data_IF_554088116326
#
_entry.id   IF_554088116326
#
_cell.length_a   1.000
_cell.length_b   1.000
_cell.length_c   1.000
_cell.angle_alpha   90.00
_cell.angle_beta   90.00
_cell.angle_gamma   90.00
#
_symmetry.space_group_name_H-M   'P 1'
#
loop_
_entity.id
_entity.type
_entity.pdbx_description
1 polymer ?
#
# COMPACT_ATOMS: atom_id res chain seq x y z
N UNK A 1 21.23 1.41 -8.02
CA UNK A 1 20.70 -0.19 -7.90
C UNK A 1 21.63 0.05 -6.36
N UNK A 2 20.91 -0.41 -5.18
CA UNK A 2 21.42 -0.67 -3.72
C UNK A 2 21.96 -2.36 -3.81
N UNK A 3 22.99 -2.29 -2.88
CA UNK A 3 23.22 -3.70 -2.22
C UNK A 3 22.13 -4.41 -1.67
N UNK A 4 22.88 -5.44 -1.20
CA UNK A 4 22.28 -6.07 -0.13
C UNK A 4 20.28 -6.67 -0.28
N UNK A 5 19.73 -7.51 -1.73
CA UNK A 5 18.41 -7.44 -1.36
C UNK A 5 18.45 -9.02 -0.38
N UNK A 6 18.54 -8.83 1.01
CA UNK A 6 18.24 -10.22 1.80
C UNK A 6 17.57 -11.28 1.05
N UNK A 7 17.56 -12.56 0.92
CA UNK A 7 16.49 -13.70 0.21
C UNK A 7 15.41 -13.65 1.49
N UNK A 8 14.17 -13.03 0.74
CA UNK A 8 13.03 -13.14 1.64
C UNK A 8 12.41 -14.47 1.38
N UNK A 9 12.15 -15.35 2.24
CA UNK A 9 11.74 -16.64 2.59
C UNK A 9 10.46 -16.60 1.60
N UNK A 10 9.97 -17.65 0.59
CA UNK A 10 8.90 -17.65 0.06
C UNK A 10 7.76 -18.09 0.75
N UNK A 11 8.05 -18.62 1.62
CA UNK A 11 7.30 -19.46 3.25
C UNK A 11 6.77 -18.14 3.66
N UNK A 12 7.88 -17.36 4.10
CA UNK A 12 6.98 -15.58 4.75
C UNK A 12 6.03 -14.96 3.58
N UNK A 13 6.68 -14.75 2.32
CA UNK A 13 5.70 -14.40 1.53
C UNK A 13 4.34 -14.84 1.34
N UNK A 14 4.30 -16.22 1.06
CA UNK A 14 2.85 -16.91 1.30
C UNK A 14 2.07 -16.52 2.13
N UNK A 15 2.90 -16.30 3.63
CA UNK A 15 2.01 -16.18 4.52
C UNK A 15 1.71 -14.25 4.21
N UNK A 16 2.67 -13.48 4.19
CA UNK A 16 1.87 -12.26 3.86
C UNK A 16 0.66 -12.09 2.91
N UNK A 17 0.83 -12.94 2.21
CA UNK A 17 -0.43 -13.14 0.89
C UNK A 17 -1.52 -13.80 1.55
N UNK A 18 -1.71 -14.72 2.37
CA UNK A 18 -2.74 -15.04 3.20
C UNK A 18 -3.25 -13.97 4.62
N UNK A 19 -2.34 -13.14 5.19
CA UNK A 19 -2.75 -11.95 6.05
C UNK A 19 -3.59 -10.99 4.76
N UNK A 20 -3.02 -10.80 3.46
CA UNK A 20 -3.21 -9.93 2.38
C UNK A 20 -5.01 -10.30 1.84
N UNK A 21 -5.19 -11.22 2.01
CA UNK A 21 -6.68 -12.23 1.91
C UNK A 21 -7.56 -11.71 2.53
N UNK A 22 -7.62 -11.46 3.66
CA UNK A 22 -8.01 -11.40 5.33
C UNK A 22 -8.49 -9.57 4.62
N UNK A 23 -7.18 -8.81 4.61
CA UNK A 23 -7.05 -7.46 4.61
C UNK A 23 -8.15 -6.72 3.72
N UNK A 24 -7.75 -7.14 2.57
CA UNK A 24 -8.69 -7.15 0.83
C UNK A 24 -9.06 -8.32 0.81
N UNK A 25 -10.53 -8.88 1.25
CA UNK A 25 -10.98 -10.04 0.50
C UNK A 25 -11.44 -9.68 -0.81
N UNK A 26 -12.10 -10.58 -1.21
CA UNK A 26 -12.62 -10.94 -2.44
C UNK A 26 -14.03 -10.51 -2.22
N UNK A 27 -14.60 -9.14 -3.76
CA UNK A 27 -15.41 -8.82 -3.47
C UNK A 27 -15.79 -8.61 -5.22
N UNK A 28 -17.01 -9.51 -5.34
CA UNK A 28 -17.69 -9.59 -6.90
C UNK A 28 -16.83 -10.38 -7.63
N UNK A 29 -16.02 -9.71 -8.49
CA UNK A 29 -14.99 -9.99 -10.07
C UNK A 29 -14.09 -9.52 -9.54
N UNK A 30 -13.60 -8.96 -8.65
CA UNK A 30 -12.11 -8.46 -8.06
C UNK A 30 -11.92 -9.62 -7.05
N UNK A 31 -10.49 -10.35 -7.37
CA UNK A 31 -9.79 -11.23 -6.44
C UNK A 31 -9.33 -10.62 -4.98
N UNK A 32 -8.60 -11.48 -3.89
CA UNK A 32 -8.86 -10.95 -2.75
C UNK A 32 -6.83 -10.97 -3.15
N UNK A 33 -6.51 -9.50 -2.52
CA UNK A 33 -5.13 -8.42 -1.86
C UNK A 33 -3.94 -9.67 -2.52
N UNK A 34 -4.04 -10.81 -1.74
CA UNK A 34 -2.75 -11.92 -2.09
C UNK A 34 -3.10 -12.31 -3.06
N UNK A 35 -3.66 -12.79 -3.75
CA UNK A 35 -3.94 -13.38 -4.63
C UNK A 35 -3.84 -12.42 -6.21
N UNK A 36 -4.27 -10.97 -6.08
CA UNK A 36 -4.18 -10.16 -6.85
C UNK A 36 -2.39 -9.63 -7.64
N UNK A 37 -1.93 -9.20 -5.73
CA UNK A 37 -0.64 -8.87 -5.79
C UNK A 37 0.13 -9.97 -6.17
N UNK A 38 1.24 -9.15 -7.17
CA UNK A 38 2.45 -9.87 -7.35
C UNK A 38 3.56 -10.12 -6.61
N UNK A 39 4.35 -11.29 -6.49
CA UNK A 39 5.89 -11.47 -5.24
C UNK A 39 6.57 -10.54 -5.89
N UNK A 40 6.93 -10.28 -6.89
CA UNK A 40 7.87 -8.88 -7.34
C UNK A 40 7.34 -7.82 -6.58
N UNK A 41 5.84 -7.37 -7.17
CA UNK A 41 5.95 -5.96 -6.50
C UNK A 41 5.52 -6.32 -4.87
N UNK A 42 5.20 -6.91 -4.10
CA UNK A 42 5.72 -7.01 -2.41
C UNK A 42 7.04 -6.34 -2.38
N UNK A 43 7.96 -7.54 -3.01
CA UNK A 43 9.51 -7.22 -3.25
C UNK A 43 9.90 -5.57 -3.44
N UNK A 44 9.50 -5.36 -4.88
CA UNK A 44 9.40 -3.86 -4.75
C UNK A 44 9.24 -2.61 -3.79
N UNK A 45 8.09 -3.05 -3.03
CA UNK A 45 8.00 -2.09 -2.27
C UNK A 45 8.87 -2.39 -0.88
N UNK A 46 9.16 -3.81 -0.29
CA UNK A 46 9.67 -4.07 0.51
C UNK A 46 11.22 -3.33 0.82
N UNK A 47 11.65 -3.50 -0.55
CA UNK A 47 13.29 -2.98 -0.76
C UNK A 47 13.78 -1.60 -1.17
N UNK A 48 12.06 -0.76 -1.44
CA UNK A 48 12.22 0.76 -1.99
C UNK A 48 11.77 1.63 -0.46
N UNK A 49 11.27 0.66 0.12
CA UNK A 49 10.76 1.47 1.65
C UNK A 49 11.20 0.40 3.00
N UNK A 50 12.09 0.74 3.44
CA UNK A 50 12.57 0.43 4.57
C UNK A 50 11.60 -0.40 5.74
N UNK A 51 10.67 0.97 6.00
CA UNK A 51 9.56 0.90 6.95
C UNK A 51 9.05 -0.55 6.58
N UNK A 52 8.83 -0.74 5.64
CA UNK A 52 8.11 -1.91 5.02
C UNK A 52 8.96 -2.79 5.23
N UNK A 53 9.92 -2.73 4.96
CA UNK A 53 11.31 -4.32 5.34
C UNK A 53 11.35 -4.45 6.68
N UNK A 54 11.25 -3.29 7.63
CA UNK A 54 11.29 -3.59 9.03
C UNK A 54 10.09 -3.97 9.84
N UNK A 55 9.07 -3.63 9.19
CA UNK A 55 7.74 -4.08 9.81
C UNK A 55 7.02 -5.23 9.28
N UNK A 56 7.38 -5.89 8.14
CA UNK A 56 7.45 -7.14 7.52
C UNK A 56 7.93 -8.36 8.39
N UNK A 57 9.35 -8.27 8.64
CA UNK A 57 9.80 -9.10 9.26
C UNK A 57 9.35 -9.16 11.28
N UNK A 58 8.69 -8.04 11.77
CA UNK A 58 8.51 -8.10 13.37
C UNK A 58 7.04 -8.61 12.75
N UNK A 59 6.12 -8.04 11.95
CA UNK A 59 4.98 -8.95 11.96
C UNK A 59 4.71 -10.56 11.56
N UNK A 60 5.28 -10.86 10.33
CA UNK A 60 5.84 -12.43 10.56
C UNK A 60 6.08 -13.33 11.55
N UNK A 61 6.84 -12.41 12.48
CA UNK A 61 7.17 -12.96 13.42
C UNK A 61 5.99 -13.03 14.57
N UNK A 62 5.49 -11.67 14.91
CA UNK A 62 4.14 -11.95 15.58
C UNK A 62 3.34 -12.76 15.02
N UNK A 63 2.74 -12.68 14.15
CA UNK A 63 1.87 -14.05 13.77
C UNK A 63 2.43 -15.21 14.20
N UNK A 64 3.94 -15.78 13.94
CA UNK A 64 4.30 -17.39 14.00
C UNK A 64 4.03 -17.29 16.07
N UNK A 65 3.94 -16.43 16.45
CA UNK A 65 4.45 -16.84 18.09
C UNK A 65 3.25 -16.47 18.64
N UNK A 66 1.84 -16.30 17.96
CA UNK A 66 0.68 -15.54 17.85
C UNK A 66 0.14 -17.31 18.63
N UNK A 67 -0.58 -17.65 20.08
CA UNK A 67 -0.75 -18.81 20.82
C UNK A 67 -2.16 -19.34 20.06
N UNK A 68 -3.10 -18.64 19.02
CA UNK A 68 -3.90 -19.41 18.56
C UNK A 68 -3.34 -19.95 17.06
N UNK A 69 -2.40 -19.22 16.68
CA UNK A 69 -1.63 -19.45 15.59
C UNK A 69 -1.29 -20.70 15.72
N UNK A 70 -0.46 -20.75 16.93
CA UNK A 70 0.44 -22.02 17.28
C UNK A 70 0.05 -23.14 17.66
N UNK A 71 -1.49 -23.24 18.18
CA UNK A 71 -2.30 -24.49 19.21
C UNK A 71 -2.97 -24.68 17.54
N UNK A 72 -3.09 -24.37 16.62
CA UNK A 72 -3.88 -24.73 15.22
C UNK A 72 -2.76 -25.04 14.06
N UNK A 73 -1.50 -24.92 14.49
CA UNK A 73 -0.53 -25.55 13.62
C UNK A 73 -0.05 -24.63 12.19
N UNK A 74 -0.40 -23.68 12.90
CA UNK A 74 -0.36 -22.16 11.62
C UNK A 74 -1.11 -21.21 11.35
N UNK A 75 -1.10 -20.29 10.99
CA UNK A 75 -2.10 -18.77 10.58
C UNK A 75 -3.08 -19.42 9.92
N UNK A 76 -2.32 -20.68 8.47
CA UNK A 76 -3.70 -20.94 7.45
C UNK A 76 -4.48 -21.77 7.92
N UNK A 77 -4.09 -22.61 8.92
CA UNK A 77 -5.19 -23.55 9.40
C UNK A 77 -6.33 -23.32 10.20
N UNK A 78 -6.05 -21.65 10.56
CA UNK A 78 -7.23 -21.39 11.15
C UNK A 78 -8.52 -21.16 10.36
N UNK A 79 -9.41 -21.06 10.72
CA UNK A 79 -10.65 -20.38 10.29
C UNK A 79 -10.58 -18.79 10.06
N UNK A 80 -11.41 -18.18 9.29
CA UNK A 80 -11.83 -17.20 8.82
C UNK A 80 -11.68 -16.28 10.13
N UNK A 81 -12.86 -16.72 10.94
CA UNK A 81 -13.04 -15.90 12.11
C UNK A 81 -12.34 -15.76 12.77
N UNK A 82 -11.24 -16.91 13.08
CA UNK A 82 -9.96 -16.58 14.19
C UNK A 82 -9.12 -15.98 13.51
N UNK A 83 -8.67 -16.37 12.20
CA UNK A 83 -7.92 -15.41 11.57
C UNK A 83 -8.43 -14.08 11.21
N UNK A 84 -9.51 -13.18 11.71
CA UNK A 84 -10.07 -11.78 12.03
C UNK A 84 -9.52 -11.59 13.27
N UNK A 85 -9.73 -12.35 14.76
CA UNK A 85 -9.56 -11.85 15.70
C UNK A 85 -7.55 -12.16 16.12
N UNK A 86 -7.39 -12.95 15.74
CA UNK A 86 -5.91 -12.89 15.45
C UNK A 86 -5.09 -11.27 14.95
N UNK A 87 -5.81 -10.85 13.92
CA UNK A 87 -5.33 -9.77 13.06
C UNK A 87 -5.45 -8.54 13.84
N UNK A 88 -6.85 -8.54 14.03
CA UNK A 88 -7.45 -7.36 15.40
C UNK A 88 -6.68 -7.26 16.57
N UNK A 89 -6.26 -8.76 17.34
CA UNK A 89 -5.46 -8.60 18.01
C UNK A 89 -3.90 -7.67 17.66
N UNK A 90 -3.35 -8.30 16.78
CA UNK A 90 -2.31 -7.70 16.19
C UNK A 90 -2.05 -5.94 16.42
N UNK A 91 -3.44 -5.80 15.48
CA UNK A 91 -3.55 -4.46 15.19
C UNK A 91 -3.64 -3.31 16.83
N UNK A 92 -3.94 -4.09 17.83
CA UNK A 92 -4.07 -3.77 18.95
C UNK A 92 -2.54 -3.85 19.86
N UNK A 93 -1.79 -4.49 19.47
CA UNK A 93 -0.70 -4.95 20.02
C UNK A 93 0.65 -4.16 19.47
N UNK A 94 0.94 -4.22 18.10
CA UNK A 94 1.69 -3.50 17.35
C UNK A 94 0.96 -2.79 16.52
N UNK A 95 0.37 -1.76 16.32
CA UNK A 95 -0.23 -0.63 16.09
C UNK A 95 0.23 -0.29 14.46
N UNK A 96 1.42 0.39 14.86
CA UNK A 96 2.38 1.18 14.19
C UNK A 96 2.97 -0.53 12.86
N UNK A 97 3.39 -1.47 13.13
CA UNK A 97 3.90 -2.25 12.20
C UNK A 97 2.33 -2.86 11.71
N UNK A 98 1.36 -2.69 12.29
CA UNK A 98 0.39 -3.60 11.72
C UNK A 98 -0.47 -2.21 10.33
N UNK A 99 -0.34 -1.16 10.71
CA UNK A 99 -0.65 -0.31 9.87
C UNK A 99 0.10 0.03 8.86
N UNK A 100 1.97 -0.18 8.97
CA UNK A 100 2.84 -0.42 7.88
C UNK A 100 2.17 -1.06 6.89
N UNK A 101 2.06 -2.35 7.45
CA UNK A 101 1.36 -3.60 6.50
C UNK A 101 0.07 -3.28 5.72
N UNK A 102 -1.16 -2.80 6.23
CA UNK A 102 -2.02 -2.62 5.74
C UNK A 102 -1.37 -1.36 5.03
N UNK A 103 -1.06 -0.36 4.93
CA UNK A 103 -0.47 0.64 3.58
C UNK A 103 0.25 -0.06 2.66
N UNK A 104 1.19 -0.94 2.91
CA UNK A 104 1.81 -1.68 1.95
C UNK A 104 1.17 -2.28 1.27
N UNK A 105 -0.21 -3.17 2.03
CA UNK A 105 -1.20 -3.77 0.70
C UNK A 105 -2.20 -3.12 0.40
N UNK A 106 -2.42 -1.72 0.96
CA UNK A 106 -3.52 -0.82 0.11
C UNK A 106 -2.59 -0.24 -1.18
N UNK A 107 -1.29 -0.26 -0.78
CA UNK A 107 -0.85 0.48 -1.87
C UNK A 107 -0.47 -0.27 -3.39
N UNK A 108 -0.03 -1.68 -3.39
CA UNK A 108 0.39 -2.52 -3.53
C UNK A 108 -0.99 -3.07 -4.68
N UNK A 109 -2.02 -3.05 -3.64
CA UNK A 109 -3.87 -3.44 -4.08
C UNK A 109 -4.12 -2.46 -5.07
N UNK A 110 -4.26 -1.29 -4.71
CA UNK A 110 -4.84 -0.05 -5.25
C UNK A 110 -3.49 0.74 -6.76
N UNK A 111 -2.83 -0.14 -6.79
CA UNK A 111 -1.36 -0.05 -7.59
C UNK A 111 -2.49 -0.76 -9.44
N UNK A 112 -3.13 -1.55 -8.76
CA UNK A 112 -3.25 -2.50 -10.07
C UNK A 112 -4.37 -1.84 -10.95
N UNK A 113 -4.12 -1.98 -12.25
CA UNK A 113 -4.90 -1.12 -13.34
C UNK A 113 -6.24 -2.24 -12.66
N UNK A 114 -6.37 -3.32 -12.77
CA UNK A 114 -8.17 -4.07 -13.26
C UNK A 114 -8.49 -3.76 -11.57
N UNK A 115 -8.19 -3.52 -10.50
CA UNK A 115 -8.63 -2.54 -9.06
C UNK A 115 -9.36 -0.98 -9.92
N UNK A 116 -7.94 -0.08 -10.36
CA UNK A 116 -8.60 0.78 -10.61
C UNK A 116 -9.64 1.01 -12.04
N UNK A 117 -9.59 0.41 -12.74
CA UNK A 117 -10.46 0.37 -14.08
C UNK A 117 -11.96 -0.30 -13.08
N UNK A 118 -12.31 -1.42 -12.33
CA UNK A 118 -13.42 -1.37 -11.23
C UNK A 118 -13.70 -0.14 -10.79
N UNK A 119 -12.98 0.65 -10.22
CA UNK A 119 -13.50 1.80 -9.34
C UNK A 119 -13.47 3.22 -9.97
N UNK A 120 -13.33 2.95 -11.41
CA UNK A 120 -13.70 4.13 -12.40
C UNK A 120 -12.73 5.28 -12.32
N UNK A 121 -11.36 4.67 -11.73
CA UNK A 121 -10.18 5.92 -11.72
C UNK A 121 -9.88 6.62 -12.89
N UNK A 122 -10.04 7.74 -12.67
CA UNK A 122 -9.70 8.89 -13.86
C UNK A 122 -8.18 8.52 -14.07
N UNK A 123 -7.58 7.87 -14.55
CA UNK A 123 -6.16 8.19 -14.90
C UNK A 123 -6.37 8.81 -15.85
N UNK A 124 -6.49 10.17 -15.78
CA UNK A 124 -6.10 11.24 -16.88
C UNK A 124 -4.76 11.58 -17.35
N UNK A 125 -4.14 11.39 -18.74
CA UNK A 125 -2.58 11.81 -18.74
C UNK A 125 -2.25 13.32 -18.28
N UNK A 126 -1.34 13.56 -18.24
CA UNK A 126 -0.94 15.24 -18.54
C UNK A 126 -1.85 15.76 -19.60
N UNK A 127 -1.89 17.29 -19.94
CA UNK A 127 -2.35 18.23 -20.25
C UNK A 127 -1.81 18.28 -21.82
N UNK A 128 -2.94 17.59 -23.08
CA UNK A 128 -4.40 18.41 -22.95
C UNK A 128 -5.29 17.32 -22.59
N UNK A 129 -4.86 15.79 -22.34
CA UNK A 129 -5.88 15.10 -21.97
C UNK A 129 -6.00 15.21 -20.64
N UNK A 130 -5.60 15.59 -20.27
CA UNK A 130 -5.85 15.82 -18.64
C UNK A 130 -6.87 16.41 -17.68
N UNK A 131 -7.51 16.41 -16.29
CA UNK A 131 -8.28 16.97 -15.95
C UNK A 131 -8.01 18.60 -16.62
N UNK A 132 -10.02 18.96 -17.10
CA UNK A 132 -10.15 20.62 -17.19
C UNK A 132 -9.60 21.43 -16.29
N UNK A 133 -8.63 21.65 -16.36
CA UNK A 133 -8.50 23.52 -15.76
C UNK A 133 -8.99 25.03 -15.98
N UNK A 134 -9.22 24.87 -15.13
CA UNK A 134 -9.72 26.54 -15.36
C UNK A 134 -8.81 27.59 -15.48
N UNK A 135 -9.20 28.31 -17.19
CA UNK A 135 -8.45 29.01 -17.67
C UNK A 135 -8.30 29.95 -16.66
N UNK A 136 -6.77 30.17 -16.76
CA UNK A 136 -6.03 31.34 -16.62
C UNK A 136 -7.00 32.71 -16.34
N UNK A 137 -6.94 33.37 -15.23
CA UNK A 137 -7.74 34.19 -15.12
C UNK A 137 -6.88 35.77 -15.01
N UNK A 138 -6.79 36.59 -15.71
CA UNK A 138 -6.12 37.18 -16.04
C UNK A 138 -5.91 38.81 -14.55
N UNK A 139 -7.21 38.36 -14.32
CA UNK A 139 -7.51 39.51 -13.38
C UNK A 139 -6.55 39.54 -12.09
N UNK A 140 -6.36 38.26 -11.59
CA UNK A 140 -5.18 38.14 -10.85
C UNK A 140 -3.92 38.78 -10.89
N UNK A 141 -3.04 39.22 -12.27
CA UNK A 141 -2.03 40.36 -12.40
C UNK A 141 -2.58 41.52 -12.22
N UNK A 142 -3.57 41.70 -11.91
CA UNK A 142 -3.93 43.14 -11.96
C UNK A 142 -3.21 44.18 -10.48
N UNK A 143 -2.98 43.48 -9.36
CA UNK A 143 -2.20 43.51 -8.13
C UNK A 143 -0.75 43.86 -8.61
N UNK A 144 -0.10 42.89 -9.51
CA UNK A 144 1.27 42.39 -9.68
C UNK A 144 1.74 44.02 -10.54
N UNK A 145 0.53 44.09 -11.44
CA UNK A 145 0.77 45.46 -12.61
C UNK A 145 1.18 46.73 -11.80
N UNK A 146 0.14 46.42 -10.89
CA UNK A 146 0.37 48.27 -9.84
C UNK A 146 1.91 48.09 -8.98
N UNK A 147 2.26 47.26 -9.05
CA UNK A 147 3.69 47.04 -8.16
C UNK A 147 4.89 47.77 -9.09
N UNK A 148 5.50 48.64 -8.09
CA UNK A 148 6.64 49.55 -8.58
C UNK A 148 7.84 48.06 -9.13
N UNK A 149 8.42 48.56 -10.72
CA UNK A 149 9.71 47.57 -10.65
C UNK A 149 10.77 47.38 -9.71
N UNK A 150 10.75 46.35 -9.37
CA UNK A 150 11.66 45.69 -8.12
C UNK A 150 12.95 45.71 -8.90
N UNK A 151 13.35 45.76 -10.57
CA UNK A 151 14.76 46.00 -10.84
C UNK A 151 15.04 47.30 -10.99
N UNK A 152 16.27 47.08 -11.21
CA UNK A 152 16.76 49.07 -11.55
C UNK A 152 17.05 48.94 -12.92
N UNK A 153 16.51 50.17 -13.71
CA UNK A 153 16.66 50.36 -15.34
C UNK A 153 18.39 50.44 -15.38
N UNK A 154 19.24 49.79 -16.12
CA UNK A 154 20.48 50.25 -16.66
C UNK A 154 20.40 50.84 -17.63
#
# INVERSE_FOLDING_TARGET
MSKNQEHIDKSKLSLLKKVMNILIPEVDDLPSAGLLITDEKILELLYKYNKYFSSYNKFINAIRLDPNCRASGGFESLDYENKEIVLKELEQNIPEIFNNILEMTLLAYYSNNKVLDRINWKRKTLQPEGWELEKFNPKILDKIKLREPFWKEI
#
